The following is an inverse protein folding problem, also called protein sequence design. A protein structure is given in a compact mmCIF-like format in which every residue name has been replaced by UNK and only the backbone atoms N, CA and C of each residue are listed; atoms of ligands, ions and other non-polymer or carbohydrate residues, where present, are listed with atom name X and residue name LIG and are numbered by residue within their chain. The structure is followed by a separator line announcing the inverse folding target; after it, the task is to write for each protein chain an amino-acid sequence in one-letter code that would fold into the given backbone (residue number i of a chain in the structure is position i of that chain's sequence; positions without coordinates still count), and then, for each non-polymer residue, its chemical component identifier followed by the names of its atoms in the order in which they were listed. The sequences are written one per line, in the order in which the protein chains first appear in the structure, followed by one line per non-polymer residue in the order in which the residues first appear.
data_IF_423951914082
#
_entry.id   IF_423951914082
#
_cell.length_a   1.000
_cell.length_b   1.000
_cell.length_c   1.000
_cell.angle_alpha   90.00
_cell.angle_beta   90.00
_cell.angle_gamma   90.00
#
_symmetry.space_group_name_H-M   'P 1'
#
loop_
_entity.id
_entity.type
_entity.pdbx_description
1 polymer ?
#
# COMPACT_ATOMS: atom_id res chain seq x y z
N UNK A 1 -0.38 -8.56 -14.47
CA UNK A 1 -0.69 -7.51 -13.58
C UNK A 1 0.54 -6.42 -13.22
N UNK A 2 -0.20 -5.51 -13.10
CA UNK A 2 1.24 -4.21 -12.52
C UNK A 2 1.56 -4.37 -10.94
N UNK A 3 3.08 -3.93 -10.76
CA UNK A 3 3.48 -4.09 -9.25
C UNK A 3 4.28 -2.42 -9.38
N UNK A 4 4.54 -1.92 -8.27
CA UNK A 4 4.79 -1.01 -7.73
C UNK A 4 6.42 -1.55 -6.55
N UNK A 5 7.32 -1.26 -6.92
CA UNK A 5 8.52 -0.92 -5.65
C UNK A 5 8.74 0.14 -5.07
N UNK A 6 7.38 0.95 -5.21
CA UNK A 6 8.00 1.99 -4.15
C UNK A 6 8.76 1.91 -2.91
N UNK A 7 9.49 2.70 -1.98
CA UNK A 7 10.05 1.96 -1.33
C UNK A 7 8.88 1.64 0.43
N UNK A 8 8.33 2.12 0.56
CA UNK A 8 6.79 1.60 1.47
C UNK A 8 6.01 0.25 1.10
N UNK A 9 6.18 -0.27 -0.04
CA UNK A 9 5.59 -1.50 -0.74
C UNK A 9 6.07 -2.85 -0.31
N UNK A 10 5.38 -3.51 0.32
CA UNK A 10 6.14 -4.97 0.97
C UNK A 10 7.59 -5.36 0.42
N UNK A 11 7.04 -5.40 -1.16
CA UNK A 11 8.63 -5.36 -1.68
C UNK A 11 8.88 -3.93 -2.47
N UNK A 12 9.21 -3.57 -1.30
CA UNK A 12 10.50 -2.52 -1.75
C UNK A 12 11.72 -1.83 -2.34
N UNK A 13 11.45 -1.40 -3.51
CA UNK A 13 13.44 -0.52 -3.96
C UNK A 13 13.87 0.11 -2.88
N UNK A 14 14.85 0.34 -3.32
CA UNK A 14 15.44 1.78 -2.71
C UNK A 14 15.35 3.25 -3.29
N UNK A 15 13.90 3.30 -4.22
CA UNK A 15 13.83 4.57 -5.37
C UNK A 15 12.40 4.00 -5.95
N UNK A 16 12.28 4.63 -6.67
CA UNK A 16 11.04 4.27 -7.57
C UNK A 16 11.39 2.81 -8.52
N UNK A 17 10.63 2.26 -8.40
CA UNK A 17 10.29 0.97 -9.66
C UNK A 17 9.29 0.50 -9.93
N UNK A 18 8.98 -0.84 -10.65
CA UNK A 18 7.46 -1.30 -11.12
C UNK A 18 8.18 -2.36 -11.93
N UNK A 19 7.46 -3.29 -12.61
CA UNK A 19 6.52 -4.25 -13.02
C UNK A 19 6.01 -4.86 -13.47
N UNK A 20 6.03 -5.29 -14.47
CA UNK A 20 4.71 -5.70 -15.44
C UNK A 20 4.81 -7.40 -15.51
N UNK A 21 3.90 -8.05 -14.84
CA UNK A 21 4.20 -9.65 -15.64
C UNK A 21 2.37 -10.00 -16.04
N UNK A 22 2.92 -10.58 -17.30
CA UNK A 22 1.83 -11.32 -17.93
C UNK A 22 2.04 -12.83 -18.39
N UNK A 23 1.23 -13.73 -19.27
CA UNK A 23 0.95 -14.89 -19.45
C UNK A 23 0.92 -14.83 -21.34
N UNK A 24 0.27 -13.63 -22.10
CA UNK A 24 0.29 -12.88 -23.24
C UNK A 24 1.38 -12.69 -23.48
N UNK A 25 1.74 -13.62 -24.48
CA UNK A 25 3.34 -13.02 -25.24
C UNK A 25 3.30 -12.18 -25.90
N UNK A 26 2.19 -11.49 -27.04
CA UNK A 26 1.32 -10.41 -27.70
C UNK A 26 1.60 -9.40 -27.08
N UNK A 27 1.11 -8.94 -25.77
CA UNK A 27 0.84 -7.80 -24.96
C UNK A 27 2.44 -7.76 -24.38
N UNK A 28 3.32 -8.93 -23.73
CA UNK A 28 4.58 -8.78 -23.46
C UNK A 28 5.54 -8.08 -24.28
N UNK A 29 5.34 -8.42 -25.57
CA UNK A 29 6.39 -7.83 -26.86
C UNK A 29 5.90 -6.68 -27.05
N UNK A 30 4.64 -5.76 -27.21
CA UNK A 30 3.97 -4.32 -27.11
C UNK A 30 4.75 -3.83 -25.56
N UNK A 31 4.64 -4.39 -24.70
CA UNK A 31 5.03 -3.57 -23.40
C UNK A 31 6.66 -3.53 -23.49
N UNK A 32 7.22 -4.66 -23.49
CA UNK A 32 8.95 -4.39 -24.04
C UNK A 32 9.44 -3.35 -24.59
N UNK A 33 8.41 -3.26 -26.05
CA UNK A 33 9.05 -2.67 -27.30
C UNK A 33 8.52 -0.95 -26.40
N UNK A 34 8.03 -0.68 -25.75
CA UNK A 34 7.09 0.77 -25.13
C UNK A 34 7.92 0.89 -24.06
N UNK A 35 8.19 0.06 -23.04
CA UNK A 35 8.97 0.65 -21.60
C UNK A 35 10.35 1.14 -22.41
N UNK A 36 10.94 0.80 -23.79
CA UNK A 36 12.45 1.31 -24.21
C UNK A 36 12.71 1.51 -25.57
N UNK A 37 11.90 2.87 -25.10
CA UNK A 37 11.77 3.88 -26.60
C UNK A 37 11.17 3.30 -27.47
N UNK A 38 10.06 1.72 -27.65
CA UNK A 38 10.00 1.22 -28.84
C UNK A 38 10.98 0.75 -29.76
N UNK A 39 11.74 0.37 -28.83
CA UNK A 39 13.05 -0.17 -29.99
C UNK A 39 12.53 -1.35 -30.32
N UNK A 40 12.33 -2.05 -31.18
CA UNK A 40 12.35 -3.26 -32.06
C UNK A 40 13.84 -3.82 -32.73
N UNK A 41 14.98 -3.24 -32.63
CA UNK A 41 16.52 -3.47 -32.85
C UNK A 41 17.43 -2.06 -32.56
N UNK A 42 18.79 -2.68 -32.07
CA UNK A 42 19.60 -1.42 -31.81
C UNK A 42 18.91 -0.25 -32.82
N UNK A 43 18.91 0.84 -32.43
CA UNK A 43 18.70 2.21 -33.37
C UNK A 43 17.35 1.89 -34.02
N UNK A 44 16.57 1.33 -34.02
CA UNK A 44 15.37 0.87 -34.76
C UNK A 44 14.11 0.90 -33.82
N UNK A 45 13.34 1.98 -33.96
CA UNK A 45 12.06 2.65 -33.01
C UNK A 45 10.83 2.53 -33.44
N UNK A 46 10.21 0.99 -33.41
CA UNK A 46 8.92 1.00 -34.27
C UNK A 46 7.69 1.56 -34.03
N UNK A 47 7.72 2.12 -32.86
CA UNK A 47 6.41 2.92 -31.92
C UNK A 47 7.19 3.70 -31.28
N UNK A 48 6.18 4.74 -30.59
CA UNK A 48 6.52 5.68 -29.82
C UNK A 48 6.34 5.21 -28.69
N UNK A 49 7.67 4.99 -27.84
CA UNK A 49 7.35 4.23 -26.25
C UNK A 49 7.65 5.66 -25.36
N UNK A 50 8.96 4.53 -24.57
CA UNK A 50 8.69 5.40 -23.17
C UNK A 50 10.58 5.26 -22.71
N UNK A 51 11.09 6.15 -22.17
CA UNK A 51 12.11 5.39 -20.97
C UNK A 51 11.89 5.06 -19.35
N UNK A 52 10.93 4.02 -19.43
CA UNK A 52 10.54 3.20 -17.84
C UNK A 52 11.10 1.93 -17.73
N UNK A 53 12.30 2.23 -17.32
CA UNK A 53 13.39 0.86 -16.83
C UNK A 53 13.26 0.81 -15.22
N UNK A 54 13.64 -0.35 -14.80
CA UNK A 54 14.35 -0.76 -13.69
C UNK A 54 15.88 -0.35 -13.42
N UNK A 55 16.24 0.23 -13.05
CA UNK A 55 17.77 0.19 -12.69
C UNK A 55 18.20 -1.04 -12.17
N UNK A 56 19.34 -1.30 -12.79
CA UNK A 56 19.86 -2.75 -12.38
C UNK A 56 20.24 -2.41 -10.47
N UNK A 57 20.93 -1.16 -10.17
CA UNK A 57 20.82 -1.28 -8.68
C UNK A 57 19.72 -1.47 -7.66
N UNK A 58 18.67 -1.08 -8.13
CA UNK A 58 17.35 -1.35 -7.73
C UNK A 58 16.77 -2.74 -7.49
N UNK A 59 16.71 -3.37 -8.96
CA UNK A 59 16.81 -4.77 -9.40
C UNK A 59 17.71 -5.97 -8.37
N UNK A 60 18.99 -5.75 -8.13
CA UNK A 60 19.71 -6.07 -7.21
C UNK A 60 19.21 -5.58 -5.57
N UNK A 61 18.67 -5.02 -5.21
CA UNK A 61 18.19 -4.62 -3.71
C UNK A 61 16.88 -5.32 -4.12
N UNK A 62 16.11 -5.37 -4.60
CA UNK A 62 14.85 -6.39 -4.87
C UNK A 62 15.10 -7.61 -4.86
N UNK A 63 15.72 -7.88 -5.52
CA UNK A 63 16.51 -9.53 -5.79
C UNK A 63 16.39 -10.15 -3.81
N UNK A 64 17.33 -9.11 -3.41
CA UNK A 64 17.61 -9.11 -1.78
C UNK A 64 16.51 -9.41 -1.46
N UNK A 65 15.81 -8.74 -1.02
CA UNK A 65 14.50 -8.64 -0.21
C UNK A 65 13.25 -9.23 -1.13
N UNK A 66 12.99 -9.97 -1.69
CA UNK A 66 12.29 -10.78 -2.52
C UNK A 66 12.78 -12.03 -1.86
N UNK A 67 13.67 -12.54 -1.28
CA UNK A 67 13.71 -13.72 -0.67
C UNK A 67 13.22 -14.00 0.95
N UNK A 68 13.08 -12.65 1.35
CA UNK A 68 12.26 -12.66 2.94
C UNK A 68 10.71 -12.60 2.34
N UNK A 69 10.02 -11.88 1.72
CA UNK A 69 9.36 -11.54 1.09
C UNK A 69 8.11 -12.25 1.86
N UNK A 70 8.27 -13.35 1.81
CA UNK A 70 6.56 -14.31 2.43
C UNK A 70 7.40 -14.51 3.93
N UNK A 71 7.96 -14.43 4.50
CA UNK A 71 8.68 -14.29 5.92
C UNK A 71 8.06 -12.51 6.90
N UNK A 72 8.45 -11.69 5.67
CA UNK A 72 8.08 -10.57 6.10
C UNK A 72 6.33 -10.49 5.61
N UNK A 73 5.84 -10.82 4.99
CA UNK A 73 4.10 -11.46 4.89
C UNK A 73 3.70 -11.66 5.90
N UNK A 74 4.58 -12.82 6.10
CA UNK A 74 3.48 -13.87 7.93
C UNK A 74 3.61 -13.01 8.85
N UNK A 75 4.80 -11.86 8.90
CA UNK A 75 5.04 -11.66 10.27
C UNK A 75 3.56 -10.04 10.32
N UNK A 76 3.99 -9.36 9.50
CA UNK A 76 2.59 -8.56 9.01
C UNK A 76 1.24 -9.30 9.16
N UNK A 77 1.05 -10.48 8.65
CA UNK A 77 -0.27 -10.82 9.53
C UNK A 77 -0.73 -11.42 10.53
N UNK A 78 0.78 -11.74 11.14
CA UNK A 78 0.57 -11.98 12.75
C UNK A 78 0.62 -10.88 13.39
N UNK A 79 1.07 -9.57 13.72
CA UNK A 79 0.09 -8.60 13.57
C UNK A 79 -0.60 -7.96 13.21
N UNK A 80 -1.27 -8.16 12.19
CA UNK A 80 -2.72 -7.89 11.97
C UNK A 80 -3.52 -8.44 13.05
N UNK A 81 -3.16 -10.15 13.27
CA UNK A 81 -4.33 -11.01 13.70
C UNK A 81 -4.05 -10.24 15.85
N UNK A 82 -3.13 -9.40 16.36
CA UNK A 82 -2.79 -9.48 17.65
C UNK A 82 -3.81 -7.73 17.41
N UNK A 83 -3.88 -6.89 16.49
CA UNK A 83 -4.51 -5.72 16.61
C UNK A 83 -6.28 -6.17 16.43
N UNK A 84 -6.43 -7.06 14.96
CA UNK A 84 -7.68 -7.97 15.34
C UNK A 84 -8.34 -8.27 16.53
N UNK A 85 -7.62 -9.28 17.63
CA UNK A 85 -7.50 -9.56 18.49
C UNK A 85 -7.88 -9.18 20.09
N UNK A 86 -6.71 -8.04 20.23
CA UNK A 86 -6.49 -7.26 20.80
C UNK A 86 -7.53 -6.04 20.83
N UNK A 87 -7.35 -5.14 20.01
CA UNK A 87 -8.43 -4.08 20.07
C UNK A 87 -10.21 -4.25 19.98
N UNK A 88 -10.31 -3.42 21.25
CA UNK A 88 -11.64 -4.08 21.91
C UNK A 88 -12.10 -2.32 22.26
N UNK A 89 -12.67 -1.53 20.79
CA UNK A 89 -13.05 -0.05 21.06
C UNK A 89 -14.20 0.03 20.85
N UNK A 90 -15.49 0.33 20.60
CA UNK A 90 -16.34 0.57 20.20
C UNK A 90 -17.02 1.56 19.41
N UNK A 91 -15.70 2.63 19.30
CA UNK A 91 -15.64 3.82 18.40
C UNK A 91 -15.04 3.61 17.50
N UNK A 92 -14.18 2.51 17.26
CA UNK A 92 -13.55 1.84 16.27
C UNK A 92 -13.86 0.91 15.62
N UNK A 93 -13.89 0.55 14.13
CA UNK A 93 -14.09 -0.78 13.45
C UNK A 93 -13.13 -1.18 12.72
N UNK A 94 -13.02 -2.27 12.51
CA UNK A 94 -11.87 -3.24 12.59
C UNK A 94 -11.93 -3.62 11.04
N UNK A 95 -10.72 -4.00 9.88
CA UNK A 95 -11.33 -4.35 8.25
C UNK A 95 -11.33 -5.89 8.68
N UNK A 96 -12.36 -6.54 7.96
CA UNK A 96 -12.51 -7.85 7.90
C UNK A 96 -11.20 -8.45 7.49
N UNK A 97 -11.19 -9.74 7.95
CA UNK A 97 -9.74 -10.65 7.53
C UNK A 97 -10.40 -11.91 8.05
N UNK A 98 -10.45 -12.93 6.13
CA UNK A 98 -10.78 -13.95 7.05
C UNK A 98 -9.41 -15.32 7.34
N UNK A 99 -8.69 -14.90 7.52
CA UNK A 99 -7.49 -15.78 7.66
C UNK A 99 -6.31 -16.35 6.69
N UNK A 100 -6.93 -15.68 5.45
CA UNK A 100 -6.52 -16.21 4.24
C UNK A 100 -4.86 -16.16 4.02
N UNK A 101 -4.12 -15.97 3.32
CA UNK A 101 -2.60 -16.03 3.23
C UNK A 101 -3.00 -14.57 1.94
N UNK A 102 -3.87 -14.05 1.65
CA UNK A 102 -3.92 -13.57 -0.12
C UNK A 102 -3.55 -12.38 1.29
N UNK A 103 -4.14 -11.81 1.60
CA UNK A 103 -3.87 -10.30 2.75
C UNK A 103 -2.54 -10.21 2.76
N UNK A 104 -2.02 -9.70 2.36
CA UNK A 104 -0.48 -9.41 2.81
C UNK A 104 0.12 -8.28 3.50
N UNK A 105 -1.20 -7.23 4.01
CA UNK A 105 -1.28 -6.18 5.40
C UNK A 105 -0.22 -5.01 4.23
N UNK A 106 -0.17 -4.28 3.83
CA UNK A 106 0.70 -3.84 3.06
C UNK A 106 0.09 -2.16 3.83
N UNK A 107 -1.07 -2.23 4.76
CA UNK A 107 -1.68 -1.33 5.24
C UNK A 107 -2.87 -1.94 6.18
N UNK A 108 -2.98 -1.52 7.26
CA UNK A 108 -3.90 -2.26 7.96
C UNK A 108 -4.69 -0.84 8.26
N UNK A 109 -5.26 -1.12 8.01
CA UNK A 109 -7.04 0.33 8.00
C UNK A 109 -8.09 0.17 9.10
N UNK A 110 -7.94 0.84 9.84
CA UNK A 110 -9.73 1.12 10.95
C UNK A 110 -9.73 2.57 10.38
N UNK A 111 -11.38 2.06 10.55
CA UNK A 111 -12.34 3.19 10.82
C UNK A 111 -12.99 3.93 12.10
N UNK A 112 -13.02 5.00 11.84
CA UNK A 112 -13.75 6.10 13.53
C UNK A 112 -14.76 6.74 12.62
N UNK A 113 -15.54 7.65 13.69
CA UNK A 113 -15.98 8.60 12.98
C UNK A 113 -15.66 9.76 13.22
N UNK A 114 -14.24 10.06 13.92
CA UNK A 114 -13.83 11.13 14.38
C UNK A 114 -12.31 10.85 14.56
N UNK A 115 -11.78 11.08 13.18
CA UNK A 115 -10.86 10.29 12.45
C UNK A 115 -9.38 11.57 13.09
N UNK A 116 -9.71 13.26 12.80
CA UNK A 116 -8.74 13.88 13.27
C UNK A 116 -8.53 13.78 14.85
N UNK A 117 -9.75 13.36 15.56
CA UNK A 117 -8.70 13.51 16.99
C UNK A 117 -8.35 12.27 17.21
N UNK A 118 -8.77 11.35 16.76
CA UNK A 118 -7.98 9.82 17.02
C UNK A 118 -6.40 10.14 16.45
N UNK A 119 -6.33 10.79 15.21
CA UNK A 119 -5.21 11.01 15.14
C UNK A 119 -4.17 11.76 16.13
N UNK A 120 -4.65 12.63 16.09
CA UNK A 120 -4.22 13.87 17.36
C UNK A 120 -3.71 13.13 19.03
N UNK A 121 -4.62 12.05 19.14
CA UNK A 121 -4.47 11.35 20.28
C UNK A 121 -3.35 10.69 20.35
N UNK A 122 -3.19 10.01 19.36
CA UNK A 122 -1.98 8.86 19.16
C UNK A 122 -0.86 9.15 18.86
N UNK A 123 -0.78 10.87 17.97
CA UNK A 123 0.31 11.48 18.36
C UNK A 123 0.99 11.92 19.40
N UNK A 124 0.43 12.32 20.24
CA UNK A 124 0.69 12.67 21.55
C UNK A 124 1.15 11.59 22.29
N UNK A 125 1.16 10.03 22.30
CA UNK A 125 1.90 9.32 22.13
C UNK A 125 2.69 8.17 21.55
N UNK A 126 3.11 9.54 20.63
CA UNK A 126 4.54 9.01 19.98
C UNK A 126 3.65 7.82 18.43
N UNK A 127 2.84 7.58 18.50
CA UNK A 127 1.68 6.53 17.43
C UNK A 127 1.79 7.10 16.08
N UNK A 128 2.37 7.48 15.18
CA UNK A 128 2.46 7.72 13.84
C UNK A 128 1.34 7.02 13.20
N UNK A 129 0.94 7.58 12.98
CA UNK A 129 -0.36 7.39 11.93
C UNK A 129 -0.42 7.80 10.18
N UNK A 130 -1.33 6.94 9.21
CA UNK A 130 -1.36 7.65 8.05
C UNK A 130 -2.77 7.73 7.51
N UNK A 131 -2.53 7.95 6.37
CA UNK A 131 -3.98 8.02 5.88
C UNK A 131 -4.22 7.77 4.23
N UNK A 132 -4.61 6.95 3.91
CA UNK A 132 -5.07 6.28 2.75
C UNK A 132 -6.15 6.00 2.40
N UNK A 133 -7.22 7.19 1.70
CA UNK A 133 -6.16 8.70 1.50
C UNK A 133 -7.40 9.28 1.77
N UNK A 134 -6.88 10.43 2.01
CA UNK A 134 -7.67 11.78 2.70
C UNK A 134 -8.62 12.19 1.79
N UNK A 135 -8.38 12.32 0.59
CA UNK A 135 -9.52 12.69 -0.20
C UNK A 135 -9.65 11.68 -1.90
N UNK A 136 -10.74 11.25 -2.12
CA UNK A 136 -11.19 10.36 -3.27
C UNK A 136 -10.86 11.26 -4.76
N UNK A 137 -10.62 10.28 -5.34
CA UNK A 137 -9.82 10.56 -7.22
C UNK A 137 -11.09 11.88 -7.45
N UNK A 138 -12.85 11.15 -7.52
CA UNK A 138 -13.60 12.37 -8.10
C UNK A 138 -13.89 13.55 -7.32
N UNK A 139 -13.07 13.75 -6.49
CA UNK A 139 -13.35 15.47 -5.74
C UNK A 139 -11.53 15.84 -5.40
N UNK A 140 -10.52 15.41 -6.19
CA UNK A 140 -9.19 16.13 -6.29
C UNK A 140 -9.48 16.93 -7.77
N UNK A 141 -8.50 18.00 -7.85
CA UNK A 141 -8.80 19.52 -8.92
C UNK A 141 -8.01 18.56 -10.15
N UNK A 142 -7.30 17.78 -10.09
CA UNK A 142 -7.09 17.01 -11.60
C UNK A 142 -7.84 16.70 -12.55
N UNK A 143 -8.80 15.76 -11.48
CA UNK A 143 -10.06 14.87 -12.42
C UNK A 143 -11.61 15.78 -12.18
N UNK A 144 -11.63 16.77 -12.80
CA UNK A 144 -12.48 17.66 -12.82
C UNK A 144 -13.71 16.83 -13.39
N UNK A 145 -13.18 16.18 -14.91
CA UNK A 145 -14.33 15.53 -15.35
C UNK A 145 -15.37 14.44 -14.37
N UNK A 146 -14.71 14.15 -13.53
CA UNK A 146 -15.59 13.43 -12.35
C UNK A 146 -16.28 13.68 -11.05
N UNK A 147 -16.07 15.66 -11.23
CA UNK A 147 -16.77 16.31 -10.18
C UNK A 147 -18.35 15.99 -9.76
N UNK A 148 -19.10 15.29 -10.84
CA UNK A 148 -20.41 15.28 -10.27
C UNK A 148 -20.66 14.25 -9.80
N UNK A 149 -19.92 13.45 -9.93
CA UNK A 149 -20.22 11.83 -8.98
C UNK A 149 -20.87 11.93 -7.74
N UNK A 150 -21.21 11.53 -7.32
CA UNK A 150 -22.02 11.08 -5.55
C UNK A 150 -21.65 9.37 -5.74
N UNK A 151 -20.71 9.37 -4.85
CA UNK A 151 -20.02 8.32 -4.12
C UNK A 151 -19.98 7.77 -2.52
N UNK A 152 -21.20 8.20 -2.30
CA UNK A 152 -21.34 8.36 -0.83
C UNK A 152 -20.28 7.15 -0.05
N UNK A 153 -20.60 5.55 0.01
CA UNK A 153 -19.94 5.09 0.03
C UNK A 153 -18.12 5.24 0.14
N UNK A 154 -17.61 5.41 -1.26
CA UNK A 154 -16.26 6.36 -1.12
C UNK A 154 -16.02 7.63 -0.05
N UNK A 155 -17.01 8.42 -0.10
CA UNK A 155 -16.93 9.35 0.37
C UNK A 155 -16.33 9.40 2.11
N UNK A 156 -17.35 8.40 2.64
CA UNK A 156 -17.71 7.95 3.88
C UNK A 156 -16.26 7.14 4.27
N UNK A 157 -15.93 6.32 3.80
CA UNK A 157 -14.50 5.83 4.18
C UNK A 157 -13.05 6.64 3.77
N UNK A 158 -13.76 7.75 3.16
CA UNK A 158 -12.10 8.75 2.85
C UNK A 158 -12.39 9.81 4.03
N UNK A 159 -13.30 9.84 4.43
CA UNK A 159 -13.42 10.67 6.15
C UNK A 159 -12.80 9.98 7.58
N UNK A 160 -12.98 8.90 7.27
CA UNK A 160 -12.86 7.91 8.51
C UNK A 160 -11.57 6.98 8.72
N UNK A 161 -10.87 6.66 7.46
CA UNK A 161 -9.96 5.70 7.65
C UNK A 161 -8.71 6.40 8.27
N UNK A 162 -7.75 5.27 8.93
CA UNK A 162 -6.65 5.17 9.56
C UNK A 162 -5.72 4.51 9.31
N UNK A 163 -4.48 4.13 8.93
CA UNK A 163 -3.46 3.42 8.95
C UNK A 163 -2.81 3.01 10.01
N UNK A 164 -3.08 2.28 10.36
CA UNK A 164 -2.16 2.08 12.39
C UNK A 164 -0.47 1.71 11.14
N UNK A 165 0.25 1.67 12.26
CA UNK A 165 1.53 1.03 11.83
C UNK A 165 1.58 -0.58 11.89
N UNK A 166 2.29 -0.92 10.14
CA UNK A 166 2.29 -1.79 9.94
C UNK A 166 3.71 -2.33 9.09
N UNK A 167 4.52 -3.06 9.86
CA UNK A 167 5.90 -3.19 9.25
C UNK A 167 6.16 -4.50 9.71
N UNK A 168 7.06 -5.66 9.00
CA UNK A 168 7.58 -6.72 9.47
C UNK A 168 8.42 -6.53 10.82
N UNK A 169 9.15 -5.64 10.79
CA UNK A 169 9.97 -5.00 11.76
C UNK A 169 9.35 -4.39 13.39
N UNK A 170 8.05 -4.67 13.31
CA UNK A 170 7.46 -4.01 14.69
C UNK A 170 7.55 -5.34 15.44
N UNK A 171 7.55 -4.89 17.14
CA UNK A 171 8.32 -5.70 17.73
C UNK A 171 6.55 -6.08 18.79
N UNK A 172 6.38 -7.03 19.24
CA UNK A 172 5.27 -7.73 19.60
C UNK A 172 4.58 -6.33 20.91
N UNK A 173 5.78 -5.69 21.64
CA UNK A 173 5.60 -4.84 22.50
C UNK A 173 5.20 -3.60 21.82
N UNK A 174 5.57 -2.93 20.56
CA UNK A 174 4.82 -2.08 20.04
C UNK A 174 3.83 -2.08 19.90
N UNK A 175 3.18 -3.19 18.96
CA UNK A 175 1.94 -3.72 18.88
C UNK A 175 0.80 -3.74 19.96
N UNK A 176 1.04 -3.87 20.89
CA UNK A 176 0.83 -4.44 22.53
C UNK A 176 0.48 -2.26 22.71
N UNK A 177 1.64 -2.04 22.91
CA UNK A 177 1.70 0.01 23.29
C UNK A 177 0.17 0.26 22.15
N UNK A 178 0.77 -0.08 21.29
CA UNK A 178 -0.78 0.41 19.80
C UNK A 178 -2.42 -0.06 20.35
N UNK A 179 -1.86 -1.24 20.57
CA UNK A 179 -3.08 -1.87 20.90
C UNK A 179 -4.16 -1.13 22.33
N UNK A 180 -3.28 -0.54 23.01
CA UNK A 180 -3.58 -0.21 24.44
C UNK A 180 -3.90 1.13 24.66
N UNK A 181 -3.25 1.92 23.85
CA UNK A 181 -3.27 3.36 22.89
C UNK A 181 -4.80 3.39 22.66
N UNK A 182 -5.28 2.62 21.49
CA UNK A 182 -6.39 2.56 20.79
C UNK A 182 -7.82 2.52 21.83
N UNK A 183 -7.44 1.12 22.80
CA UNK A 183 -8.45 0.92 23.90
C UNK A 183 -9.05 2.14 24.81
N UNK A 184 -7.68 2.60 25.44
CA UNK A 184 -7.97 4.05 26.23
C UNK A 184 -8.21 5.47 26.16
N UNK A 185 -8.61 5.25 24.11
CA UNK A 185 -9.49 6.34 23.83
C UNK A 185 -10.77 6.73 23.56
#
# INVERSE_FOLDING_TARGET
AGFSFYPSKNLGALGDGGAITTNDEDLERVIRQLHNYGTSSKYNNLVKGMNSRLDEIQAMFLNIKLRSLDDDNKRRREIAKMYLKGIKNPRISLPFYNGSKDHVFHVFIIETDNREELLKFLKKRNIECSIHYPRPPHKQKAFLEYAQLELPITEKIHERVISLPMSPVLQNEEVQFVIDALNNY
#
